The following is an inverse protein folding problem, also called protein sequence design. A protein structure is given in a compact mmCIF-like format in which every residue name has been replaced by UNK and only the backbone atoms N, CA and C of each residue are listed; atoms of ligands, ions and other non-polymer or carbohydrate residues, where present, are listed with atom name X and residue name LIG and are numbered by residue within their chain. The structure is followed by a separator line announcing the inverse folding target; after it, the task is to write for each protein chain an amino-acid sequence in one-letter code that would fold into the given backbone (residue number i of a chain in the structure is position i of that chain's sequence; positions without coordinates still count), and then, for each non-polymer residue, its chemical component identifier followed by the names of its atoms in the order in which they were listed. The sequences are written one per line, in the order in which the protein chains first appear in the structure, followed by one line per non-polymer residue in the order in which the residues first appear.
data_IF_488497692707
#
_entry.id   IF_488497692707
#
_cell.length_a   1.000
_cell.length_b   1.000
_cell.length_c   1.000
_cell.angle_alpha   90.00
_cell.angle_beta   90.00
_cell.angle_gamma   90.00
#
_symmetry.space_group_name_H-M   'P 1'
#
loop_
_entity.id
_entity.type
_entity.pdbx_description
1 polymer ?
#
# COMPACT_ATOMS: atom_id res chain seq x y z
N UNK A 1 -40.73 7.75 -19.44
CA UNK A 1 -40.86 7.50 -18.37
C UNK A 1 -41.29 6.28 -18.44
N UNK A 2 -40.58 5.20 -18.37
CA UNK A 2 -40.49 3.74 -18.54
C UNK A 2 -40.19 3.05 -16.85
N UNK A 3 -41.08 2.73 -16.22
CA UNK A 3 -40.38 1.67 -15.14
C UNK A 3 -40.60 0.27 -15.58
N UNK A 4 -39.10 -0.35 -15.28
CA UNK A 4 -38.86 -1.35 -15.39
C UNK A 4 -39.54 -2.47 -14.22
N UNK A 5 -39.97 -3.94 -14.68
CA UNK A 5 -40.58 -4.65 -14.15
C UNK A 5 -39.81 -5.69 -12.95
N UNK A 6 -38.94 -5.23 -12.13
CA UNK A 6 -38.37 -6.06 -10.83
C UNK A 6 -38.62 -6.68 -9.78
N UNK A 7 -40.22 -5.82 -9.52
CA UNK A 7 -41.07 -6.15 -8.68
C UNK A 7 -42.01 -6.72 -9.16
N UNK A 8 -42.22 -8.24 -9.91
CA UNK A 8 -43.43 -8.79 -9.67
C UNK A 8 -42.82 -10.07 -9.02
N UNK A 9 -43.18 -10.37 -7.54
CA UNK A 9 -43.38 -10.95 -6.70
C UNK A 9 -44.55 -12.23 -7.87
N UNK A 10 -44.02 -12.94 -7.71
CA UNK A 10 -45.38 -14.48 -8.21
C UNK A 10 -46.31 -14.28 -6.63
N UNK A 11 -47.68 -13.99 -6.98
CA UNK A 11 -48.46 -13.94 -5.87
C UNK A 11 -49.31 -15.19 -5.04
N UNK A 12 -48.37 -16.32 -5.66
CA UNK A 12 -48.96 -17.06 -5.04
C UNK A 12 -47.61 -18.56 -4.04
N UNK A 13 -47.22 -18.02 -3.47
CA UNK A 13 -46.37 -18.39 -2.65
C UNK A 13 -46.93 -17.90 -0.81
N UNK A 14 -47.94 -18.57 -0.55
CA UNK A 14 -48.58 -18.00 0.90
C UNK A 14 -48.04 -19.32 1.15
N UNK A 15 -47.47 -18.97 2.73
CA UNK A 15 -46.79 -19.33 3.48
C UNK A 15 -45.43 -19.90 3.14
N UNK A 16 -45.07 -19.52 4.87
CA UNK A 16 -43.07 -20.05 4.96
C UNK A 16 -41.82 -19.31 4.69
N UNK A 17 -41.69 -18.49 5.69
CA UNK A 17 -40.77 -17.49 6.52
C UNK A 17 -39.91 -16.58 5.53
N UNK A 18 -39.60 -15.40 6.46
CA UNK A 18 -39.13 -13.97 5.82
C UNK A 18 -37.25 -13.94 5.79
N UNK A 19 -37.03 -15.25 6.45
CA UNK A 19 -35.58 -15.09 6.39
C UNK A 19 -34.98 -15.96 5.09
N UNK A 20 -35.72 -16.25 4.10
CA UNK A 20 -35.11 -16.82 3.13
C UNK A 20 -34.45 -15.76 1.92
N UNK A 21 -35.66 -14.93 2.06
CA UNK A 21 -35.50 -13.49 1.18
C UNK A 21 -34.24 -12.58 1.66
N UNK A 22 -33.87 -12.73 2.83
CA UNK A 22 -32.53 -12.55 3.43
C UNK A 22 -31.59 -13.30 2.87
N UNK A 23 -31.26 -14.62 3.19
CA UNK A 23 -30.25 -14.81 2.43
C UNK A 23 -29.96 -15.08 1.15
N UNK A 24 -31.51 -15.02 -0.31
CA UNK A 24 -30.98 -15.01 -1.78
C UNK A 24 -30.55 -13.30 -1.71
N UNK A 25 -30.76 -12.12 -0.81
CA UNK A 25 -30.34 -10.96 -0.90
C UNK A 25 -28.54 -10.89 -0.62
N UNK A 26 -28.23 -11.25 0.56
CA UNK A 26 -27.25 -11.37 1.32
C UNK A 26 -25.87 -12.05 -0.03
N UNK A 27 -26.41 -13.24 -0.88
CA UNK A 27 -25.42 -14.04 -1.33
C UNK A 27 -25.51 -13.44 -2.96
N UNK A 28 -26.40 -12.24 -3.47
CA UNK A 28 -26.33 -11.67 -4.63
C UNK A 28 -25.15 -10.56 -4.89
N UNK A 29 -24.55 -10.15 -3.88
CA UNK A 29 -23.93 -8.60 -4.51
C UNK A 29 -22.96 -9.74 -5.56
N UNK A 30 -23.04 -9.57 -6.78
CA UNK A 30 -22.22 -10.08 -7.86
C UNK A 30 -20.79 -9.51 -7.31
N UNK A 31 -19.95 -10.48 -7.61
CA UNK A 31 -18.83 -9.96 -7.93
C UNK A 31 -18.32 -8.78 -9.02
N UNK A 32 -17.79 -7.65 -8.80
CA UNK A 32 -17.49 -6.60 -10.02
C UNK A 32 -15.68 -7.14 -9.65
N UNK A 33 -15.44 -8.67 -10.34
CA UNK A 33 -13.75 -8.29 -10.32
C UNK A 33 -12.97 -7.92 -10.53
N UNK A 34 -13.25 -6.57 -11.99
CA UNK A 34 -12.48 -5.71 -12.29
C UNK A 34 -12.44 -4.90 -11.15
N UNK A 35 -13.32 -4.51 -10.24
CA UNK A 35 -13.09 -3.24 -9.33
C UNK A 35 -11.82 -4.09 -7.81
N UNK A 36 -12.07 -5.40 -8.11
CA UNK A 36 -10.93 -5.84 -6.71
C UNK A 36 -9.45 -6.40 -7.39
N UNK A 37 -9.93 -6.48 -8.71
CA UNK A 37 -8.36 -6.92 -8.92
C UNK A 37 -8.06 -5.44 -9.67
N UNK A 38 -8.69 -4.64 -10.36
CA UNK A 38 -7.37 -3.42 -10.31
C UNK A 38 -7.00 -2.44 -9.27
N UNK A 39 -7.72 -2.59 -7.94
CA UNK A 39 -7.23 -2.05 -6.72
C UNK A 39 -6.32 -2.88 -6.03
N UNK A 40 -6.62 -4.57 -6.57
CA UNK A 40 -5.16 -5.18 -5.55
C UNK A 40 -3.96 -5.05 -6.47
N UNK A 41 -4.20 -4.98 -7.89
CA UNK A 41 -2.69 -4.41 -8.79
C UNK A 41 -2.28 -2.90 -8.55
N UNK A 42 -3.15 -2.30 -7.78
CA UNK A 42 -2.38 -1.43 -7.79
C UNK A 42 -1.73 -1.06 -6.30
N UNK A 43 -1.89 -1.40 -5.39
CA UNK A 43 -1.38 -1.92 -4.10
C UNK A 43 -0.47 -2.45 -4.20
N UNK A 44 -0.48 -3.68 -4.94
CA UNK A 44 0.50 -4.66 -5.35
C UNK A 44 1.81 -4.26 -6.42
N UNK A 45 1.54 -3.32 -7.66
CA UNK A 45 2.84 -2.84 -8.33
C UNK A 45 3.11 -1.59 -7.49
N UNK A 46 2.52 -0.60 -6.86
CA UNK A 46 2.31 0.34 -6.00
C UNK A 46 3.55 -0.02 -4.80
N UNK A 47 3.85 -1.11 -4.41
CA UNK A 47 4.66 -2.13 -3.46
C UNK A 47 5.93 -2.41 -4.14
N UNK A 48 5.67 -3.26 -5.16
CA UNK A 48 6.72 -3.75 -5.55
C UNK A 48 7.53 -3.24 -6.25
N UNK A 49 7.42 -2.04 -6.88
CA UNK A 49 7.85 -1.52 -8.49
C UNK A 49 8.65 -0.85 -7.52
N UNK A 50 8.42 0.50 -5.82
CA UNK A 50 9.44 1.19 -5.58
C UNK A 50 10.22 -0.30 -4.94
N UNK A 51 9.91 -0.92 -4.38
CA UNK A 51 11.32 -2.20 -3.73
C UNK A 51 12.06 -2.25 -4.22
N UNK A 52 11.51 -2.82 -5.68
CA UNK A 52 12.59 -3.36 -6.88
C UNK A 52 13.63 -2.32 -6.71
N UNK A 53 13.14 -1.32 -7.16
CA UNK A 53 14.00 0.24 -8.14
C UNK A 53 15.02 0.68 -6.53
N UNK A 54 14.63 0.31 -5.11
CA UNK A 54 15.45 0.43 -3.90
C UNK A 54 16.52 -0.91 -3.93
N UNK A 55 16.10 -1.83 -4.67
CA UNK A 55 16.84 -3.00 -4.20
C UNK A 55 18.17 -2.88 -5.84
N UNK A 56 17.48 -3.11 -6.61
CA UNK A 56 18.76 -2.90 -7.77
C UNK A 56 19.76 -1.53 -7.42
N UNK A 57 19.11 -0.46 -6.72
CA UNK A 57 19.79 0.75 -6.23
C UNK A 57 20.70 0.19 -5.21
N UNK A 58 20.58 -0.69 -4.40
CA UNK A 58 21.63 -1.34 -3.16
C UNK A 58 22.40 -1.98 -3.34
N UNK A 59 21.98 -2.65 -5.04
CA UNK A 59 23.05 -4.27 -5.09
C UNK A 59 23.80 -3.86 -6.26
N UNK A 60 23.44 -3.13 -7.33
CA UNK A 60 23.82 -3.05 -8.42
C UNK A 60 24.54 -1.48 -8.46
N UNK A 61 24.07 -0.75 -7.84
CA UNK A 61 24.73 0.78 -7.52
C UNK A 61 25.66 0.96 -6.44
N UNK A 62 25.42 0.21 -5.29
CA UNK A 62 26.53 0.19 -4.14
C UNK A 62 26.05 1.20 -3.53
N UNK A 63 24.38 1.37 -3.70
CA UNK A 63 24.45 2.55 -2.53
C UNK A 63 23.26 2.01 -1.21
N UNK A 64 24.46 1.96 -0.56
CA UNK A 64 23.80 1.30 1.19
C UNK A 64 22.58 2.00 2.06
N UNK A 65 21.87 1.50 2.17
CA UNK A 65 20.75 2.12 2.75
C UNK A 65 20.73 2.41 4.47
N UNK A 66 20.44 3.74 4.50
CA UNK A 66 20.40 4.62 6.16
C UNK A 66 19.54 3.71 6.73
N UNK A 67 18.72 4.23 8.14
CA UNK A 67 18.35 3.82 8.82
C UNK A 67 16.74 4.08 8.46
N UNK A 68 16.06 5.54 7.77
CA UNK A 68 15.32 5.91 7.23
C UNK A 68 14.96 5.46 5.91
N UNK A 69 16.05 5.26 4.98
CA UNK A 69 15.89 4.02 4.07
C UNK A 69 15.07 2.79 4.25
N UNK A 70 15.34 2.27 5.04
CA UNK A 70 15.29 1.01 5.56
C UNK A 70 13.30 1.33 6.30
N UNK A 71 13.15 1.91 6.79
CA UNK A 71 12.14 2.76 7.56
C UNK A 71 11.06 2.51 6.52
N UNK A 72 11.33 3.73 5.60
CA UNK A 72 10.93 3.33 4.23
C UNK A 72 9.86 2.22 3.33
N UNK A 73 10.97 1.22 3.98
CA UNK A 73 10.87 -0.45 2.86
C UNK A 73 9.46 -0.88 3.24
N UNK A 74 9.63 -1.11 5.13
CA UNK A 74 8.64 -1.73 5.36
C UNK A 74 7.11 -1.25 5.33
N UNK A 75 7.01 -0.54 5.45
CA UNK A 75 5.05 -0.03 5.06
C UNK A 75 4.49 -0.39 3.31
N UNK A 76 5.93 -0.35 2.62
CA UNK A 76 5.86 -1.13 1.27
C UNK A 76 5.80 -2.67 1.27
N UNK A 77 6.21 -3.13 2.15
CA UNK A 77 6.26 -4.94 2.29
C UNK A 77 4.49 -4.89 2.75
N UNK A 78 4.08 -3.96 3.70
CA UNK A 78 3.11 -4.22 4.23
C UNK A 78 1.46 -4.15 3.33
N UNK A 79 1.64 -2.85 2.56
CA UNK A 79 1.13 -2.63 1.03
C UNK A 79 0.95 -3.97 0.34
N UNK A 80 2.16 -4.60 0.08
CA UNK A 80 1.83 -5.71 -0.95
C UNK A 80 1.17 -6.64 -0.12
N UNK A 81 1.21 -7.19 1.09
CA UNK A 81 0.65 -7.96 1.10
C UNK A 81 -1.06 -7.76 1.90
N UNK A 82 -1.38 -6.42 2.23
CA UNK A 82 -2.67 -5.90 1.81
C UNK A 82 -3.37 -6.37 0.59
N UNK A 83 -2.17 -6.37 -0.49
CA UNK A 83 -2.62 -6.21 -1.58
C UNK A 83 -3.27 -7.52 -2.36
N UNK A 84 -2.15 -8.72 -1.80
CA UNK A 84 -2.70 -9.64 -1.67
C UNK A 84 -4.14 -10.75 -1.19
N UNK A 85 -4.04 -9.97 -0.31
CA UNK A 85 -5.07 -10.73 0.83
C UNK A 85 -5.99 -9.96 0.56
N UNK A 86 -6.05 -8.73 -0.16
CA UNK A 86 -7.38 -7.86 -1.14
C UNK A 86 -8.07 -8.60 -1.94
N UNK A 87 -7.19 -9.58 -2.92
CA UNK A 87 -7.94 -10.71 -4.31
C UNK A 87 -8.30 -11.76 -3.23
N UNK A 88 -7.65 -12.22 -2.07
CA UNK A 88 -8.10 -13.70 -1.31
C UNK A 88 -9.37 -13.46 -1.13
N UNK A 89 -10.08 -11.78 -0.64
CA UNK A 89 -11.04 -12.01 -0.13
C UNK A 89 -12.42 -11.80 -1.37
N UNK A 90 -13.45 -12.96 -1.05
CA UNK A 90 -14.33 -13.31 -2.32
C UNK A 90 -15.37 -11.91 -2.63
N UNK A 91 -15.13 -10.96 -1.72
CA UNK A 91 -16.45 -9.93 -1.53
C UNK A 91 -15.68 -8.70 -1.15
N UNK A 92 -16.29 -7.84 -1.90
CA UNK A 92 -16.21 -6.33 -2.10
C UNK A 92 -16.64 -5.95 -0.92
N UNK A 93 -17.04 -6.59 0.54
CA UNK A 93 -17.54 -6.62 2.04
C UNK A 93 -16.86 -5.72 2.53
N UNK A 94 -16.27 -5.70 4.05
CA UNK A 94 -16.09 -5.15 5.17
C UNK A 94 -14.47 -5.32 4.96
N UNK A 95 -14.12 -6.14 4.85
CA UNK A 95 -12.46 -7.06 5.12
C UNK A 95 -12.16 -6.55 3.75
N UNK A 96 -12.44 -6.28 2.79
CA UNK A 96 -11.85 -5.87 1.42
C UNK A 96 -11.46 -4.69 1.57
N UNK A 97 -12.47 -3.56 1.92
CA UNK A 97 -12.23 -2.16 2.44
C UNK A 97 -11.17 -2.08 3.25
N UNK A 98 -11.43 -2.81 4.50
CA UNK A 98 -10.17 -3.10 5.52
C UNK A 98 -8.87 -2.81 4.88
N UNK A 99 -8.19 -4.02 3.97
CA UNK A 99 -7.30 -4.22 3.33
C UNK A 99 -6.41 -3.40 2.23
N UNK A 100 -7.70 -2.12 2.08
CA UNK A 100 -7.47 -0.95 0.70
C UNK A 100 -7.04 -0.02 1.63
N UNK A 101 -7.78 0.15 3.00
CA UNK A 101 -7.44 1.22 4.03
C UNK A 101 -6.35 1.17 4.44
N UNK A 102 -5.75 0.03 4.86
CA UNK A 102 -4.20 -0.72 5.24
C UNK A 102 -3.64 -0.46 4.12
N UNK A 103 -3.68 -0.87 3.27
CA UNK A 103 -2.52 -0.41 2.13
C UNK A 103 -2.74 1.12 1.81
N UNK A 104 -3.57 1.75 1.83
CA UNK A 104 -3.62 3.40 1.83
C UNK A 104 -2.70 3.94 2.62
N UNK A 105 -2.50 3.33 3.92
CA UNK A 105 -2.36 3.69 5.27
C UNK A 105 -0.55 3.86 5.45
N UNK A 106 -0.46 2.57 4.31
CA UNK A 106 1.25 1.83 4.56
C UNK A 106 1.48 3.36 3.29
N UNK A 107 1.01 3.79 1.85
CA UNK A 107 1.68 4.83 1.51
C UNK A 107 1.40 5.83 2.15
N UNK A 108 0.79 6.20 2.99
CA UNK A 108 0.96 7.55 3.91
C UNK A 108 1.92 7.70 4.88
N UNK A 109 1.95 6.18 5.40
CA UNK A 109 3.30 5.84 6.35
C UNK A 109 4.91 6.59 5.42
N UNK A 110 4.81 5.34 4.20
CA UNK A 110 6.04 5.83 3.76
C UNK A 110 5.90 7.32 2.97
N UNK A 111 5.12 8.17 2.77
CA UNK A 111 5.32 9.33 2.05
C UNK A 111 5.67 10.38 3.30
N UNK A 112 4.88 10.56 4.69
CA UNK A 112 5.57 10.56 5.22
C UNK A 112 7.02 10.73 5.97
N UNK A 113 7.34 9.31 6.03
CA UNK A 113 9.01 9.00 6.73
C UNK A 113 9.36 9.92 5.56
N UNK A 114 8.76 9.56 4.17
CA UNK A 114 10.07 10.10 2.92
C UNK A 114 9.91 12.19 3.26
N UNK A 115 8.69 12.44 3.29
CA UNK A 115 8.97 13.85 4.16
C UNK A 115 9.74 14.35 5.07
N UNK A 116 9.84 13.73 6.34
CA UNK A 116 10.76 13.40 7.58
C UNK A 116 12.25 13.54 6.86
N UNK A 117 12.16 12.41 5.84
CA UNK A 117 13.81 12.13 5.56
C UNK A 117 14.48 13.39 4.62
N UNK A 118 13.43 13.81 3.72
CA UNK A 118 13.84 15.04 3.36
C UNK A 118 13.82 16.08 3.75
N UNK A 119 13.39 16.59 5.13
CA UNK A 119 13.79 17.51 6.07
C UNK A 119 14.92 17.67 7.09
N UNK A 120 15.45 16.24 7.26
CA UNK A 120 16.24 15.77 7.93
C UNK A 120 17.59 16.12 7.26
N UNK A 121 17.23 15.66 5.67
CA UNK A 121 18.13 15.80 4.37
C UNK A 121 18.84 17.21 4.15
N UNK A 122 17.68 18.02 4.37
CA UNK A 122 17.42 19.69 4.13
C UNK A 122 18.47 20.23 5.21
N UNK A 123 18.56 19.35 6.65
CA UNK A 123 18.81 20.21 7.38
C UNK A 123 18.05 21.26 8.26
N UNK A 124 16.79 20.71 8.09
CA UNK A 124 15.69 21.61 8.86
C UNK A 124 15.19 20.65 10.32
N UNK A 125 15.85 19.50 9.55
CA UNK A 125 15.28 18.86 11.26
C UNK A 125 16.74 18.08 11.60
N UNK A 126 16.35 17.65 13.07
CA UNK A 126 18.20 17.20 13.56
C UNK A 126 18.15 15.58 13.22
N UNK A 127 19.19 14.77 13.03
CA UNK A 127 18.70 13.42 12.91
C UNK A 127 19.31 12.83 14.04
N UNK A 128 18.50 12.42 14.96
CA UNK A 128 18.77 11.26 16.59
C UNK A 128 18.88 9.73 16.28
N UNK A 129 19.42 9.40 14.75
CA UNK A 129 19.65 7.88 14.92
C UNK A 129 20.72 7.52 15.01
N UNK A 130 21.35 7.42 16.37
CA UNK A 130 22.11 6.49 16.29
C UNK A 130 22.52 5.98 15.31
N UNK A 131 24.14 5.28 15.95
CA UNK A 131 24.76 4.37 15.27
C UNK A 131 23.76 2.67 15.27
N UNK A 132 23.13 2.27 14.42
CA UNK A 132 22.87 0.83 14.51
C UNK A 132 23.49 -0.07 14.04
N UNK A 133 24.24 -1.39 14.28
CA UNK A 133 25.39 -1.82 13.93
C UNK A 133 24.29 -2.94 13.32
N UNK A 134 24.71 -3.75 12.25
CA UNK A 134 24.19 -5.16 12.77
C UNK A 134 24.38 -5.89 13.47
N UNK A 135 23.39 -6.67 13.55
CA UNK A 135 23.68 -8.22 14.82
C UNK A 135 24.43 -8.83 14.52
N UNK A 136 25.69 -8.97 15.58
CA UNK A 136 26.66 -9.97 15.41
C UNK A 136 26.59 -11.44 15.30
N UNK A 137 26.55 -12.13 14.95
CA UNK A 137 26.46 -13.56 14.29
C UNK A 137 26.77 -14.70 15.74
N UNK A 138 27.37 -14.29 16.42
CA UNK A 138 27.95 -14.48 18.06
C UNK A 138 28.34 -13.67 18.91
N UNK A 139 27.60 -14.31 20.46
CA UNK A 139 27.94 -13.54 21.61
C UNK A 139 28.95 -12.97 21.78
N UNK A 140 30.02 -12.98 21.23
CA UNK A 140 31.54 -12.70 21.75
C UNK A 140 31.71 -10.99 21.59
N UNK A 141 32.35 -10.12 22.31
CA UNK A 141 32.88 -8.98 22.25
C UNK A 141 33.08 -8.67 21.16
N UNK A 142 34.36 -9.91 20.77
CA UNK A 142 35.19 -9.50 19.83
C UNK A 142 34.52 -9.57 18.12
N UNK A 143 33.64 -10.60 17.91
CA UNK A 143 32.51 -10.54 16.94
C UNK A 143 31.62 -9.05 16.81
N UNK A 144 30.92 -8.34 18.13
CA UNK A 144 30.50 -7.48 18.47
C UNK A 144 31.59 -6.40 17.84
N UNK A 145 32.51 -6.29 18.16
CA UNK A 145 33.69 -5.05 18.00
C UNK A 145 34.09 -5.12 16.42
N UNK A 146 33.84 -6.55 15.86
CA UNK A 146 34.39 -6.45 14.39
C UNK A 146 33.11 -6.06 13.53
N UNK A 147 32.00 -6.54 14.35
CA UNK A 147 30.48 -6.15 13.22
C UNK A 147 30.26 -4.47 13.01
N UNK A 148 31.01 -4.04 14.34
CA UNK A 148 30.50 -2.58 14.36
C UNK A 148 31.50 -1.59 13.47
N UNK A 149 33.08 -2.58 13.48
CA UNK A 149 33.78 -1.33 12.44
C UNK A 149 34.02 -1.86 10.97
N UNK A 150 33.22 -3.18 11.22
CA UNK A 150 33.48 -2.96 9.51
C UNK A 150 31.98 -2.90 8.60
N UNK A 151 30.70 -2.15 9.59
CA UNK A 151 29.00 -1.94 9.26
C UNK A 151 29.46 -0.86 8.28
N UNK A 152 29.00 -0.48 7.21
CA UNK A 152 28.95 0.41 6.28
C UNK A 152 28.26 1.71 7.06
N UNK A 153 28.99 2.42 7.81
CA UNK A 153 27.99 3.90 8.45
C UNK A 153 27.37 4.40 6.95
N UNK A 154 26.42 4.45 6.90
CA UNK A 154 25.75 5.93 6.17
C UNK A 154 24.89 7.05 6.53
N UNK A 155 24.99 7.87 6.99
CA UNK A 155 24.58 8.43 7.74
C UNK A 155 23.43 8.90 6.59
N UNK A 156 22.06 9.37 7.62
CA UNK A 156 20.70 9.54 7.14
C UNK A 156 20.47 11.26 6.34
N UNK A 157 21.68 11.76 7.33
CA UNK A 157 21.37 13.42 6.90
C UNK A 157 22.35 14.02 5.73
N UNK A 158 22.80 12.95 4.62
CA UNK A 158 23.60 12.55 3.92
C UNK A 158 23.09 12.35 2.71
N UNK A 159 22.56 13.38 1.37
CA UNK A 159 22.26 12.77 0.19
C UNK A 159 22.46 11.53 -0.59
N UNK A 160 21.93 9.87 -0.52
CA UNK A 160 23.20 9.35 -1.08
C UNK A 160 22.99 9.45 -2.54
N UNK A 161 22.03 9.74 -2.62
CA UNK A 161 21.59 9.63 -4.33
C UNK A 161 20.55 10.86 -4.82
N UNK A 162 21.05 11.61 -6.11
CA UNK A 162 20.20 12.55 -6.20
C UNK A 162 19.72 11.93 -7.48
N UNK A 163 18.15 12.35 -8.16
CA UNK A 163 17.86 11.91 -9.43
C UNK A 163 16.53 13.19 -9.72
N UNK A 164 17.12 13.69 -10.81
CA UNK A 164 16.69 14.96 -11.39
C UNK A 164 16.66 16.33 -10.57
N UNK A 165 17.51 16.41 -9.98
CA UNK A 165 18.32 17.46 -8.65
C UNK A 165 17.11 17.15 -7.61
N UNK A 166 16.41 15.73 -6.91
CA UNK A 166 15.68 15.51 -5.45
C UNK A 166 16.32 14.40 -5.39
N UNK A 167 16.71 14.21 -3.92
CA UNK A 167 16.73 13.17 -3.08
C UNK A 167 15.82 12.26 -3.92
N UNK A 168 16.43 10.91 -3.03
CA UNK A 168 15.29 9.71 -3.49
C UNK A 168 14.67 9.89 -2.19
N UNK A 169 14.51 10.33 -1.35
CA UNK A 169 13.59 10.18 -0.06
C UNK A 169 13.05 11.26 -0.62
N UNK A 170 12.87 12.41 -1.22
CA UNK A 170 11.70 13.65 -1.52
C UNK A 170 10.99 12.59 -2.90
N UNK A 171 11.43 11.91 -4.14
CA UNK A 171 10.87 11.12 -4.58
C UNK A 171 9.61 10.01 -4.21
N UNK A 172 10.81 9.18 -3.28
CA UNK A 172 10.01 8.49 -2.48
C UNK A 172 8.35 8.98 -1.51
N UNK A 173 8.81 10.47 -1.36
CA UNK A 173 7.26 11.12 -1.07
C UNK A 173 6.59 11.36 -2.21
N UNK A 174 7.00 11.50 -2.90
CA UNK A 174 6.43 12.33 -4.41
C UNK A 174 5.12 10.74 -5.04
N UNK A 175 6.40 9.59 -4.95
CA UNK A 175 5.99 8.35 -5.60
C UNK A 175 4.56 8.09 -4.60
N UNK A 176 4.69 7.92 -3.23
CA UNK A 176 3.69 8.26 -2.26
C UNK A 176 2.37 8.88 -2.60
N UNK A 177 2.49 10.02 -2.72
CA UNK A 177 1.38 10.38 -2.89
C UNK A 177 0.62 10.33 -4.05
N UNK A 178 1.26 10.36 -5.01
CA UNK A 178 0.78 9.86 -6.50
C UNK A 178 0.04 8.23 -6.39
N UNK A 179 0.38 7.42 -5.94
CA UNK A 179 -0.20 5.91 -5.65
C UNK A 179 -0.92 5.79 -5.04
N UNK A 180 -1.11 7.09 -3.64
CA UNK A 180 -2.91 7.35 -3.10
C UNK A 180 -3.70 8.28 -3.78
N UNK A 181 -3.16 9.17 -4.84
CA UNK A 181 -3.83 9.51 -5.72
C UNK A 181 -4.66 8.88 -6.90
N UNK A 182 -3.65 8.00 -7.37
CA UNK A 182 -4.87 6.84 -8.22
C UNK A 182 -5.70 6.71 -7.84
N UNK A 183 -5.17 5.57 -6.14
CA UNK A 183 -6.25 4.87 -5.75
C UNK A 183 -7.56 5.77 -5.45
N UNK A 184 -7.54 7.03 -4.82
CA UNK A 184 -8.62 7.50 -4.76
C UNK A 184 -9.07 7.69 -5.89
N UNK A 185 -8.69 8.28 -7.07
CA UNK A 185 -9.24 8.23 -8.33
C UNK A 185 -9.97 6.90 -8.82
N UNK A 186 -9.15 5.83 -8.92
CA UNK A 186 -9.55 4.71 -9.56
C UNK A 186 -10.98 4.47 -8.58
N UNK A 187 -10.97 4.75 -7.22
CA UNK A 187 -12.03 4.53 -6.55
C UNK A 187 -13.64 5.06 -7.01
N UNK A 188 -13.41 6.63 -7.11
CA UNK A 188 -14.23 7.26 -7.36
C UNK A 188 -14.69 6.65 -8.92
N UNK A 189 -13.40 6.43 -10.03
CA UNK A 189 -14.60 5.50 -11.12
C UNK A 189 -15.14 4.64 -11.11
N UNK A 190 -14.57 4.01 -9.99
CA UNK A 190 -15.76 2.85 -10.21
C UNK A 190 -17.08 2.77 -9.67
N UNK A 191 -17.08 4.11 -8.44
CA UNK A 191 -18.70 4.95 -7.98
C UNK A 191 -19.06 5.12 -8.85
N UNK A 192 -18.52 5.75 -9.95
CA UNK A 192 -19.51 6.53 -11.03
C UNK A 192 -19.78 5.27 -12.04
N UNK A 193 -18.86 4.57 -12.58
CA UNK A 193 -19.49 3.26 -12.97
C UNK A 193 -20.66 2.69 -12.47
N UNK A 194 -20.57 2.31 -11.58
CA UNK A 194 -21.90 1.82 -10.87
C UNK A 194 -22.92 2.54 -10.53
N UNK A 195 -22.83 3.43 -10.34
CA UNK A 195 -24.43 4.70 -10.63
C UNK A 195 -24.79 4.97 -12.03
N UNK A 196 -23.86 4.76 -12.95
CA UNK A 196 -24.06 4.79 -14.11
C UNK A 196 -25.00 3.19 -14.57
N UNK A 197 -24.65 2.55 -14.39
CA UNK A 197 -25.01 0.81 -14.41
C UNK A 197 -26.61 1.16 -13.67
N UNK A 198 -26.57 1.30 -12.36
CA UNK A 198 -27.90 1.40 -11.75
C UNK A 198 -29.05 2.54 -12.82
N UNK A 199 -28.67 3.41 -13.16
CA UNK A 199 -29.77 4.45 -13.39
C UNK A 199 -29.88 3.73 -15.20
N UNK A 200 -29.26 3.23 -15.71
CA UNK A 200 -29.49 2.31 -17.03
C UNK A 200 -30.29 0.56 -16.96
N UNK A 201 -29.91 0.79 -15.51
CA UNK A 201 -30.73 -0.97 -15.50
C UNK A 201 -31.95 -0.72 -15.33
#
# INVERSE_FOLDING_TARGET
MAIKPWCLVKPNLVGTYPWQCYKLFMFRCKKNPDKIVAMASLLILGGVIPLCVALIAQYNFGLHPCHYCLLQRYPYGVVILCGILSLLVTRAGLAWRVFVALGICGWLATGTLGLVHTAIEAGILTENSGCVAGAATNDSVDALRNAILNAPIVACNEVAARFLGLSMATWNAIGAALLIMLACWQYRFDVKRYDTQLRNA
#
